data_IF_023974168630
#
_entry.id   IF_023974168630
#
_cell.length_a   1.000
_cell.length_b   1.000
_cell.length_c   1.000
_cell.angle_alpha   90.00
_cell.angle_beta   90.00
_cell.angle_gamma   90.00
#
_symmetry.space_group_name_H-M   'P 1'
#
loop_
_entity.id
_entity.type
_entity.pdbx_description
1 polymer ?
#
# COMPACT_ATOMS: atom_id res chain seq x y z
N UNK A 1 -19.09 18.98 7.06
CA UNK A 1 -17.37 18.98 6.43
C UNK A 1 -16.95 19.25 7.64
N UNK A 2 -15.72 18.13 7.74
CA UNK A 2 -14.95 18.72 9.28
C UNK A 2 -14.11 19.82 8.48
N UNK A 3 -13.48 20.45 9.35
CA UNK A 3 -12.56 21.62 8.76
C UNK A 3 -11.18 21.29 8.53
N UNK A 4 -10.26 21.48 7.54
CA UNK A 4 -8.86 21.18 6.82
C UNK A 4 -7.96 20.72 8.16
N UNK A 5 -8.07 21.71 9.51
CA UNK A 5 -7.16 21.41 10.05
C UNK A 5 -7.99 19.89 11.48
N UNK A 6 -8.89 19.88 11.59
CA UNK A 6 -9.63 18.52 12.35
C UNK A 6 -9.64 17.48 11.36
N UNK A 7 -9.65 17.22 10.04
CA UNK A 7 -9.26 16.27 8.75
C UNK A 7 -7.28 15.79 8.82
N UNK A 8 -6.41 16.93 8.87
CA UNK A 8 -4.89 16.90 9.17
C UNK A 8 -4.77 16.33 10.57
N UNK A 9 -5.14 16.21 12.06
CA UNK A 9 -5.56 16.06 12.98
C UNK A 9 -5.37 14.81 13.04
N UNK A 10 -6.92 14.36 12.93
CA UNK A 10 -7.02 12.65 12.50
C UNK A 10 -6.49 12.22 11.62
N UNK A 11 -5.73 12.42 10.89
CA UNK A 11 -4.81 12.03 10.21
C UNK A 11 -3.42 11.68 10.68
N UNK A 12 -2.77 12.75 11.29
CA UNK A 12 -1.64 12.46 12.29
C UNK A 12 -1.82 11.57 13.08
N UNK A 13 -2.77 11.54 13.89
CA UNK A 13 -3.07 10.24 14.80
C UNK A 13 -3.50 8.83 14.20
N UNK A 14 -3.89 9.15 13.09
CA UNK A 14 -4.23 7.61 12.20
C UNK A 14 -2.67 7.12 12.12
N UNK A 15 -1.69 7.98 10.91
CA UNK A 15 -0.63 7.37 10.54
C UNK A 15 0.31 7.36 12.06
N UNK A 16 -0.07 8.16 13.41
CA UNK A 16 0.67 7.56 14.45
C UNK A 16 0.33 6.81 15.01
N UNK A 17 -0.56 5.76 14.60
CA UNK A 17 -1.03 4.94 15.13
C UNK A 17 -0.54 3.46 14.51
N UNK A 18 -0.25 3.60 12.88
CA UNK A 18 0.85 2.78 12.66
C UNK A 18 2.47 2.64 12.41
N UNK A 19 2.66 3.99 12.08
CA UNK A 19 3.68 3.81 12.57
C UNK A 19 4.24 4.06 13.83
N UNK A 20 4.47 2.68 14.61
CA UNK A 20 5.01 2.77 15.82
C UNK A 20 6.03 2.59 15.83
N UNK A 21 6.90 3.48 16.56
CA UNK A 21 8.55 3.92 16.74
C UNK A 21 8.97 5.34 16.57
N UNK A 22 7.96 5.96 15.92
CA UNK A 22 8.07 7.71 15.30
C UNK A 22 7.12 8.54 16.33
N UNK A 23 7.46 9.45 16.76
CA UNK A 23 6.44 10.69 17.25
C UNK A 23 6.53 11.97 16.02
N UNK A 24 5.20 11.24 15.54
CA UNK A 24 4.18 12.01 15.12
C UNK A 24 3.93 13.02 15.60
N UNK A 25 3.99 14.58 16.30
CA UNK A 25 3.32 15.58 17.07
C UNK A 25 2.46 15.88 15.87
N UNK A 26 2.88 16.74 14.61
CA UNK A 26 2.47 17.49 13.89
C UNK A 26 2.57 17.35 12.43
N UNK A 27 2.00 18.26 11.63
CA UNK A 27 2.11 18.06 10.29
C UNK A 27 3.04 18.46 9.88
N UNK A 28 3.92 18.86 10.12
CA UNK A 28 5.85 18.89 10.17
C UNK A 28 6.87 17.66 10.15
N UNK A 29 6.19 16.67 10.88
CA UNK A 29 6.60 15.54 10.62
C UNK A 29 6.29 14.83 9.77
N UNK A 30 5.75 15.05 9.20
CA UNK A 30 4.73 14.67 7.75
C UNK A 30 5.93 15.34 6.36
N UNK A 31 5.91 15.99 6.86
CA UNK A 31 6.65 16.59 5.39
C UNK A 31 7.97 16.07 4.49
N UNK A 32 8.68 15.24 4.86
CA UNK A 32 9.86 14.24 4.49
C UNK A 32 9.17 13.31 3.85
N UNK A 33 7.64 12.99 4.03
CA UNK A 33 7.09 11.62 3.85
C UNK A 33 7.56 10.57 3.99
N UNK A 34 8.32 10.43 5.04
CA UNK A 34 9.28 9.19 5.36
C UNK A 34 7.81 8.43 6.01
N UNK A 35 6.97 8.52 6.73
CA UNK A 35 5.78 8.28 7.62
C UNK A 35 4.96 7.52 6.05
N UNK A 36 4.70 8.47 5.51
CA UNK A 36 3.65 8.14 4.60
C UNK A 36 4.07 6.83 3.66
N UNK A 37 5.12 6.31 3.84
CA UNK A 37 6.27 5.43 3.02
C UNK A 37 5.78 4.36 4.11
N UNK A 38 5.98 4.23 5.34
CA UNK A 38 5.64 3.05 5.90
C UNK A 38 4.36 3.14 6.19
N UNK A 39 3.45 3.89 5.89
CA UNK A 39 1.95 3.28 5.99
C UNK A 39 1.53 2.78 4.13
N UNK A 40 2.62 3.40 3.57
CA UNK A 40 1.85 2.55 2.29
C UNK A 40 2.59 1.27 1.90
N UNK A 41 3.93 1.01 2.57
CA UNK A 41 4.78 -0.02 2.45
C UNK A 41 3.90 -1.12 3.17
N UNK A 42 2.77 -0.96 3.96
CA UNK A 42 1.47 -2.31 4.64
C UNK A 42 1.17 -2.31 3.77
N UNK A 43 0.93 -1.84 2.57
CA UNK A 43 -0.32 -1.58 1.59
C UNK A 43 0.31 -2.55 0.02
N UNK A 44 1.58 -1.98 0.02
CA UNK A 44 2.32 -2.88 -1.00
C UNK A 44 3.82 -2.18 -1.03
N UNK A 45 4.56 -3.08 -0.65
CA UNK A 45 5.91 -3.66 0.00
C UNK A 45 6.88 -3.63 -1.49
N UNK A 46 6.53 -3.53 -2.83
CA UNK A 46 7.24 -3.75 -4.25
C UNK A 46 6.99 -1.96 -4.35
N UNK A 47 6.05 -1.76 -4.26
CA UNK A 47 6.04 -0.42 -5.06
C UNK A 47 6.17 0.60 -4.19
N UNK A 48 6.05 0.98 -3.07
CA UNK A 48 6.16 1.58 -1.96
C UNK A 48 7.47 1.17 -1.36
N UNK A 49 8.88 0.78 -1.41
CA UNK A 49 10.11 0.08 -0.82
C UNK A 49 10.29 1.73 -1.17
N UNK A 50 10.70 2.16 0.52
CA UNK A 50 11.39 3.28 0.92
C UNK A 50 12.47 3.56 0.00
N UNK A 51 12.93 4.44 -0.69
CA UNK A 51 14.35 4.98 -1.02
C UNK A 51 15.30 5.35 -0.40
N UNK A 52 16.44 5.40 -0.27
CA UNK A 52 17.56 5.60 0.58
C UNK A 52 17.24 7.20 1.26
N UNK A 53 16.90 7.98 0.31
CA UNK A 53 16.61 9.77 0.96
C UNK A 53 15.19 9.80 0.42
N UNK A 54 14.13 9.27 1.42
CA UNK A 54 12.79 10.00 1.18
C UNK A 54 12.28 10.93 0.91
N UNK A 55 11.49 11.68 0.22
CA UNK A 55 11.40 12.99 0.50
C UNK A 55 9.70 13.07 -0.39
N UNK A 56 9.21 13.90 0.10
CA UNK A 56 7.87 13.98 -0.10
C UNK A 56 7.55 14.30 -2.02
N UNK A 57 8.20 14.73 -2.58
CA UNK A 57 8.41 14.49 -3.83
C UNK A 57 8.40 13.24 -4.41
N UNK A 58 9.29 12.67 -4.03
CA UNK A 58 9.63 11.24 -4.46
C UNK A 58 7.62 10.00 -4.24
N UNK A 59 7.51 10.87 -3.02
CA UNK A 59 6.53 10.34 -2.79
C UNK A 59 5.09 9.71 -3.50
N UNK A 60 5.15 11.79 -3.73
CA UNK A 60 3.66 12.18 -4.46
C UNK A 60 4.17 11.42 -5.71
N UNK A 61 5.04 11.43 -6.46
CA UNK A 61 5.47 10.82 -7.78
C UNK A 61 5.08 9.02 -7.57
N UNK A 62 5.47 8.39 -6.86
CA UNK A 62 4.66 6.82 -6.92
C UNK A 62 3.73 6.84 -6.19
N UNK A 63 2.94 7.82 -5.61
CA UNK A 63 1.64 7.87 -5.41
C UNK A 63 0.90 7.84 -6.58
N UNK A 64 1.05 9.17 -7.57
CA UNK A 64 0.32 9.32 -8.75
C UNK A 64 0.42 8.38 -9.92
N UNK A 65 1.76 7.32 -9.79
CA UNK A 65 2.29 6.24 -10.56
C UNK A 65 1.04 5.25 -10.13
N UNK A 66 1.09 4.67 -8.70
CA UNK A 66 0.85 3.93 -8.39
C UNK A 66 -1.26 3.82 -8.48
N UNK A 67 -1.78 5.65 -8.18
CA UNK A 67 -3.25 5.26 -8.48
C UNK A 67 -3.36 5.44 -10.17
N UNK A 68 -2.90 6.06 -10.96
CA UNK A 68 -2.89 5.90 -12.65
C UNK A 68 -2.79 3.99 -13.22
N UNK A 69 -1.71 3.80 -12.77
CA UNK A 69 -1.35 2.36 -12.92
C UNK A 69 -1.49 0.94 -12.64
N UNK A 70 -1.71 0.93 -11.26
CA UNK A 70 -2.79 0.12 -10.57
C UNK A 70 -4.02 0.58 -10.06
N UNK A 71 -4.74 1.97 -9.75
CA UNK A 71 -5.78 1.88 -9.55
C UNK A 71 -6.57 2.30 -10.90
N UNK A 72 -6.19 2.67 -11.84
CA UNK A 72 -6.30 3.02 -13.32
C UNK A 72 -7.52 4.31 -12.93
N UNK A 73 -6.81 4.92 -12.02
CA UNK A 73 -7.62 6.45 -12.04
C UNK A 73 -6.96 7.54 -12.96
N UNK A 74 -7.98 8.24 -13.99
CA UNK A 74 -7.14 9.75 -15.03
C UNK A 74 -6.33 10.47 -14.19
N UNK A 75 -5.19 10.67 -14.51
CA UNK A 75 -4.40 11.88 -14.01
C UNK A 75 -5.34 12.79 -14.16
N UNK A 76 -5.99 13.20 -15.10
CA UNK A 76 -6.96 14.39 -15.07
C UNK A 76 -7.87 14.31 -13.51
N UNK A 77 -8.57 13.31 -13.17
CA UNK A 77 -8.96 13.27 -12.31
C UNK A 77 -8.39 13.36 -10.39
N UNK A 78 -7.18 13.10 -10.68
CA UNK A 78 -5.78 13.41 -9.66
C UNK A 78 -5.80 15.07 -9.07
N UNK A 79 -5.79 15.42 -7.83
CA UNK A 79 -6.00 16.63 -7.10
C UNK A 79 -5.00 17.13 -7.71
N UNK A 80 -4.46 18.88 -8.46
CA UNK A 80 -3.17 19.12 -8.56
C UNK A 80 -2.67 19.76 -7.10
N UNK A 81 -1.23 19.26 -6.78
CA UNK A 81 -0.45 19.53 -5.60
C UNK A 81 0.53 19.84 -5.79
N UNK A 82 0.75 21.44 -5.30
CA UNK A 82 1.69 21.68 -5.14
C UNK A 82 2.58 20.74 -3.69
N UNK A 83 3.60 20.15 -4.04
CA UNK A 83 4.57 19.39 -3.67
C UNK A 83 6.02 20.01 -2.62
N UNK A 84 6.14 21.51 -3.41
CA UNK A 84 7.49 21.78 -2.82
C UNK A 84 6.62 22.68 -1.40
N UNK A 85 5.60 23.35 -1.55
CA UNK A 85 4.59 24.13 -0.63
C UNK A 85 4.26 23.17 0.27
N UNK A 86 4.13 21.51 -0.02
CA UNK A 86 3.71 20.90 1.35
C UNK A 86 5.22 20.49 1.72
N UNK A 87 5.94 20.37 1.27
CA UNK A 87 7.02 19.93 1.70
C UNK A 87 7.85 21.22 2.73
N UNK A 88 7.19 22.14 2.55
CA UNK A 88 8.36 23.11 3.71
C UNK A 88 8.23 22.78 5.02
N UNK A 89 9.60 22.89 5.61
CA UNK A 89 9.73 22.48 7.00
C UNK A 89 8.84 23.42 8.18
N UNK A 90 9.15 24.60 7.75
CA UNK A 90 8.58 25.87 8.54
C UNK A 90 7.27 25.78 8.83
N UNK A 91 6.23 25.82 7.50
CA UNK A 91 5.31 26.40 7.26
C UNK A 91 4.26 25.77 5.83
N UNK A 92 4.31 23.92 5.94
CA UNK A 92 3.56 23.45 4.68
C UNK A 92 2.48 24.06 4.48
N UNK A 93 2.40 24.04 3.20
CA UNK A 93 0.79 24.05 2.97
C UNK A 93 0.06 23.10 3.33
N UNK A 94 -1.18 23.38 4.05
CA UNK A 94 -1.76 22.22 4.50
C UNK A 94 -2.83 21.64 4.10
N UNK A 95 -3.70 22.70 2.80
CA UNK A 95 -4.37 22.32 1.71
C UNK A 95 -3.63 20.92 0.57
N UNK A 96 -2.56 21.13 0.16
CA UNK A 96 -2.17 20.44 -0.38
C UNK A 96 -1.32 19.38 0.25
N UNK A 97 -0.81 18.99 1.44
CA UNK A 97 -0.71 18.09 2.18
C UNK A 97 -2.26 17.22 2.19
N UNK A 98 -2.96 17.83 2.74
CA UNK A 98 -4.30 16.89 3.04
C UNK A 98 -4.35 16.34 1.90
N UNK A 99 -4.35 16.90 0.41
CA UNK A 99 -5.20 16.48 -0.59
C UNK A 99 -4.01 15.08 -1.13
N UNK A 100 -2.65 15.40 -0.72
CA UNK A 100 -2.14 14.14 -1.08
C UNK A 100 -2.45 13.03 0.40
N UNK A 101 -3.16 13.02 1.31
CA UNK A 101 -3.06 12.31 2.33
C UNK A 101 -4.33 11.38 2.47
N UNK A 102 -5.18 12.48 1.20
CA UNK A 102 -6.25 11.50 0.50
C UNK A 102 -6.52 10.73 -0.51
N UNK A 103 -5.23 11.33 -1.00
CA UNK A 103 -4.60 10.09 -2.11
C UNK A 103 -4.17 8.93 -2.04
N UNK A 104 -2.74 8.85 -0.81
CA UNK A 104 -2.85 8.13 0.47
C UNK A 104 -3.88 6.90 0.50
N UNK A 105 -5.55 7.69 1.62
CA UNK A 105 -6.20 7.16 2.06
C UNK A 105 -7.16 6.32 0.76
N UNK A 106 -6.98 6.91 -0.57
CA UNK A 106 -7.26 6.09 -1.62
C UNK A 106 -6.56 4.87 -1.72
N UNK A 107 -5.58 4.52 -2.05
CA UNK A 107 -4.39 3.70 -1.94
C UNK A 107 -4.96 3.07 -0.81
N UNK A 108 -5.03 3.19 0.19
CA UNK A 108 -5.57 2.25 1.45
C UNK A 108 -6.88 1.21 1.26
N UNK A 109 -8.23 2.76 0.85
CA UNK A 109 -9.14 2.26 0.81
C UNK A 109 -9.26 1.03 -0.47
N UNK A 110 -8.79 0.91 -1.35
CA UNK A 110 -8.90 0.25 -3.05
C UNK A 110 -7.76 -0.95 -2.78
N UNK A 111 -6.87 -1.26 -1.99
CA UNK A 111 -5.87 -1.90 -1.77
C UNK A 111 -6.88 -3.21 -1.32
N UNK A 112 -6.46 -4.66 -1.83
CA UNK A 112 -6.85 -5.67 -1.07
C UNK A 112 -6.56 -6.36 0.59
N UNK A 113 -5.15 -5.46 0.48
CA UNK A 113 -3.96 -5.93 1.99
C UNK A 113 -4.28 -4.35 3.08
N UNK A 114 -5.13 -3.88 3.06
CA UNK A 114 -6.09 -2.88 3.88
C UNK A 114 -5.44 -2.98 5.43
N UNK A 115 -5.71 -4.26 5.91
CA UNK A 115 -6.60 -4.53 6.84
C UNK A 115 -5.97 -3.69 8.59
N UNK A 116 -4.64 -3.79 8.45
CA UNK A 116 -3.51 -2.95 9.55
C UNK A 116 -4.36 -1.66 9.57
N UNK A 117 -4.15 -0.92 7.99
CA UNK A 117 -4.22 0.60 7.77
C UNK A 117 -5.80 1.10 8.75
N UNK A 118 -6.87 -0.12 8.35
CA UNK A 118 -7.69 0.48 8.51
C UNK A 118 -8.79 0.02 10.20
N UNK A 119 -7.91 -0.91 11.07
CA UNK A 119 -8.15 -1.44 11.93
C UNK A 119 -7.47 -0.31 13.12
N UNK A 120 -6.35 0.65 12.72
CA UNK A 120 -5.69 1.52 12.92
C UNK A 120 -6.39 2.61 12.86
N UNK A 121 -7.80 3.02 12.39
CA UNK A 121 -8.53 4.31 11.99
C UNK A 121 -9.85 3.75 13.40
N UNK A 122 -9.98 2.66 13.48
CA UNK A 122 -11.24 2.28 14.79
C UNK A 122 -10.24 2.41 16.09
N UNK A 123 -9.13 2.17 16.23
CA UNK A 123 -8.50 3.16 17.55
C UNK A 123 -8.19 3.96 17.68
N UNK A 124 -8.80 5.10 16.91
CA UNK A 124 -9.08 6.38 17.42
C UNK A 124 -9.98 7.01 18.41
N UNK A 125 -10.35 7.95 18.49
CA UNK A 125 -10.65 8.75 19.05
C UNK A 125 -12.13 8.33 18.50
N UNK A 126 -13.11 8.65 18.98
CA UNK A 126 -14.99 8.89 18.19
C UNK A 126 -15.31 9.83 17.45
N UNK A 127 -14.62 10.65 18.23
CA UNK A 127 -14.33 12.32 17.44
C UNK A 127 -13.87 12.15 15.73
N UNK A 128 -12.45 11.59 15.87
CA UNK A 128 -11.65 10.95 15.08
C UNK A 128 -12.04 10.15 14.18
N UNK A 129 -12.58 9.34 14.84
CA UNK A 129 -13.34 8.32 13.82
C UNK A 129 -13.97 8.91 12.95
N UNK A 130 -15.14 9.46 13.48
CA UNK A 130 -16.17 10.28 12.82
C UNK A 130 -16.27 11.41 11.61
N UNK A 131 -14.62 11.89 12.16
CA UNK A 131 -13.73 12.64 11.01
C UNK A 131 -13.31 12.12 10.12
N UNK A 132 -12.88 10.91 10.34
CA UNK A 132 -11.95 9.66 8.96
C UNK A 132 -13.23 8.84 8.20
N UNK A 133 -14.34 9.00 9.40
CA UNK A 133 -15.62 8.12 8.30
C UNK A 133 -16.16 9.10 7.43
N UNK A 134 -15.79 10.45 7.45
CA UNK A 134 -16.30 11.73 6.63
C UNK A 134 -15.23 12.07 5.36
N UNK A 135 -14.35 11.72 5.96
CA UNK A 135 -13.15 12.06 4.78
C UNK A 135 -13.29 10.52 3.92
N UNK A 136 -13.30 9.40 4.12
CA UNK A 136 -13.34 8.58 3.73
C UNK A 136 -14.90 8.22 2.85
N UNK A 137 -16.13 9.09 3.08
CA UNK A 137 -17.26 9.28 2.05
C UNK A 137 -16.88 9.94 1.14
N UNK A 138 -16.07 11.10 1.20
CA UNK A 138 -16.16 12.07 0.67
C UNK A 138 -14.97 11.55 -0.50
N UNK A 139 -14.05 11.32 -0.28
CA UNK A 139 -12.69 10.40 -1.11
C UNK A 139 -13.07 9.42 -2.15
N UNK A 140 -14.21 8.44 -1.39
CA UNK A 140 -15.13 7.60 -2.17
C UNK A 140 -16.22 8.05 -3.04
N UNK A 141 -16.94 9.16 -2.68
CA UNK A 141 -17.85 9.90 -3.34
C UNK A 141 -16.72 10.75 -5.16
N UNK A 142 -15.45 10.94 -4.58
CA UNK A 142 -14.70 11.80 -5.87
C UNK A 142 -14.13 11.02 -7.02
N UNK A 143 -13.77 9.45 -6.48
CA UNK A 143 -12.79 8.80 -6.93
C UNK A 143 -13.93 7.35 -7.23
N UNK A 144 -15.38 7.17 -6.83
CA UNK A 144 -15.83 6.06 -7.32
C UNK A 144 -16.98 6.54 -8.62
N UNK A 145 -17.00 7.38 -8.92
CA UNK A 145 -17.58 8.61 -9.60
C UNK A 145 -17.07 8.40 -11.30
N UNK A 146 -16.64 7.45 -11.15
CA UNK A 146 -15.54 7.13 -12.36
C UNK A 146 -15.99 5.67 -13.01
N UNK A 147 -16.80 5.39 -12.44
CA UNK A 147 -17.24 3.99 -12.91
C UNK A 147 -18.83 4.19 -12.91
N UNK A 148 -19.00 5.08 -13.38
CA UNK A 148 -20.45 5.23 -13.47
C UNK A 148 -20.96 6.47 -14.86
N UNK A 149 -20.79 5.75 -16.23
CA UNK A 149 -22.26 6.49 -16.98
C UNK A 149 -21.18 7.58 -18.00
N UNK A 150 -20.67 6.75 -19.09
CA UNK A 150 -20.82 7.70 -20.12
C UNK A 150 -21.58 9.30 -20.17
N UNK A 151 -21.63 10.18 -20.32
CA UNK A 151 -22.72 10.96 -21.10
C UNK A 151 -23.64 10.49 -21.83
N UNK A 152 -24.87 10.27 -21.44
CA UNK A 152 -26.06 10.24 -22.27
C UNK A 152 -26.41 10.79 -23.36
N UNK A 153 -25.12 10.65 -24.68
CA UNK A 153 -25.94 11.24 -26.02
C UNK A 153 -26.42 10.23 -26.55
N UNK A 154 -27.58 10.39 -26.59
CA UNK A 154 -28.56 9.09 -27.31
C UNK A 154 -28.18 9.06 -28.54
N UNK A 155 -27.18 8.11 -29.04
CA UNK A 155 -27.25 7.33 -30.45
C UNK A 155 -27.75 5.88 -30.45
N UNK A 156 -28.05 5.26 -31.59
CA UNK A 156 -28.14 4.27 -31.19
C UNK A 156 -27.25 2.89 -31.38
N UNK A 157 -27.16 2.28 -30.18
CA UNK A 157 -26.15 1.63 -29.95
C UNK A 157 -26.11 0.16 -31.11
N UNK A 158 -25.06 0.83 -31.84
CA UNK A 158 -24.05 -0.42 -33.08
C UNK A 158 -23.74 -1.45 -32.37
N UNK A 159 -24.61 -2.68 -31.84
CA UNK A 159 -23.47 -3.56 -30.90
C UNK A 159 -22.50 -4.35 -31.53
N UNK A 160 -21.63 -3.82 -32.07
CA UNK A 160 -20.57 -4.70 -32.45
C UNK A 160 -19.10 -4.22 -31.38
N UNK A 161 -19.03 -3.10 -31.33
CA UNK A 161 -18.20 -2.47 -30.17
C UNK A 161 -17.86 -3.22 -28.67
N UNK A 162 -19.40 -3.64 -28.02
CA UNK A 162 -19.59 -3.97 -26.73
C UNK A 162 -19.11 -5.94 -26.80
N UNK A 163 -18.99 -6.50 -27.84
CA UNK A 163 -18.77 -7.69 -27.93
C UNK A 163 -17.43 -7.80 -27.97
N UNK A 164 -16.46 -6.58 -28.82
CA UNK A 164 -15.29 -6.68 -28.76
C UNK A 164 -14.50 -6.45 -27.27
N UNK A 165 -14.65 -5.65 -26.61
CA UNK A 165 -14.35 -5.54 -25.67
C UNK A 165 -14.48 -6.62 -24.21
N UNK A 166 -16.08 -7.42 -24.48
CA UNK A 166 -16.10 -8.46 -23.77
C UNK A 166 -15.17 -9.90 -23.87
N UNK A 167 -15.10 -9.73 -25.28
CA UNK A 167 -13.84 -11.38 -25.55
C UNK A 167 -12.50 -10.37 -25.20
N UNK A 168 -11.92 -9.25 -25.34
CA UNK A 168 -10.79 -8.57 -24.73
C UNK A 168 -10.55 -9.03 -22.65
N UNK A 169 -11.46 -8.37 -22.67
CA UNK A 169 -11.63 -8.91 -21.36
C UNK A 169 -11.74 -10.08 -20.45
N UNK A 170 -12.66 -11.01 -21.86
CA UNK A 170 -12.17 -12.74 -21.16
C UNK A 170 -10.96 -13.20 -21.43
N UNK A 171 -10.34 -12.87 -22.25
CA UNK A 171 -8.90 -13.13 -22.68
C UNK A 171 -8.27 -12.80 -21.42
N UNK A 172 -7.95 -11.54 -21.27
CA UNK A 172 -7.44 -11.03 -20.21
C UNK A 172 -7.38 -11.74 -18.51
N UNK A 173 -8.75 -12.25 -18.38
CA UNK A 173 -8.84 -12.53 -17.07
C UNK A 173 -8.54 -14.08 -17.17
N UNK A 174 -8.54 -14.91 -18.18
CA UNK A 174 -8.25 -15.93 -18.33
C UNK A 174 -6.47 -16.61 -18.39
N UNK A 175 -6.20 -15.19 -19.29
CA UNK A 175 -4.43 -15.17 -19.00
C UNK A 175 -3.71 -14.66 -17.39
N UNK A 176 -4.89 -13.76 -16.59
CA UNK A 176 -4.81 -13.63 -15.39
C UNK A 176 -4.68 -15.01 -13.98
N UNK A 177 -5.66 -15.96 -14.75
CA UNK A 177 -5.93 -17.15 -13.80
C UNK A 177 -4.57 -17.91 -14.67
N UNK A 178 -4.07 -18.28 -15.77
CA UNK A 178 -3.27 -19.10 -15.76
C UNK A 178 -1.96 -18.51 -15.03
N UNK A 179 -1.19 -17.10 -15.06
CA UNK A 179 -0.24 -16.46 -14.11
C UNK A 179 -0.52 -16.90 -13.00
N UNK A 180 -1.84 -17.01 -12.51
CA UNK A 180 -1.99 -17.26 -10.83
C UNK A 180 -2.02 -18.76 -10.83
N UNK A 181 -2.30 -19.86 -11.25
CA UNK A 181 -2.02 -21.00 -11.46
C UNK A 181 -0.22 -21.53 -11.73
N UNK A 182 0.16 -20.94 -12.61
CA UNK A 182 1.98 -20.70 -12.73
C UNK A 182 2.44 -19.99 -11.25
N UNK A 183 2.37 -19.13 -10.43
CA UNK A 183 2.62 -18.79 -9.52
C UNK A 183 2.56 -19.58 -8.27
N UNK A 184 1.03 -20.22 -8.51
CA UNK A 184 0.96 -20.83 -7.19
C UNK A 184 1.88 -22.35 -7.44
N UNK A 185 1.81 -23.52 -8.62
CA UNK A 185 3.00 -24.52 -9.17
C UNK A 185 4.47 -23.95 -8.04
N UNK A 186 5.19 -22.37 -8.96
CA UNK A 186 6.47 -22.17 -8.26
C UNK A 186 6.15 -21.65 -6.75
N UNK A 187 5.62 -21.34 -6.05
CA UNK A 187 5.52 -21.20 -4.74
C UNK A 187 5.30 -22.68 -4.20
N UNK A 188 4.41 -23.80 -4.87
CA UNK A 188 4.59 -25.27 -4.21
C UNK A 188 6.26 -26.14 -4.36
N UNK A 189 6.49 -25.31 -5.50
CA UNK A 189 7.93 -25.90 -5.98
C UNK A 189 8.84 -25.50 -4.80
N UNK A 190 8.78 -24.07 -4.67
CA UNK A 190 10.01 -23.67 -3.72
C UNK A 190 9.83 -23.94 -2.02
N UNK A 191 8.34 -23.74 -1.65
CA UNK A 191 8.41 -24.68 -0.38
C UNK A 191 8.75 -26.33 -0.28
N UNK A 192 8.15 -27.47 -0.93
CA UNK A 192 9.54 -28.29 -1.50
C UNK A 192 10.19 -28.44 -1.13
N UNK A 193 11.37 -27.25 -2.25
CA UNK A 193 12.86 -27.35 -2.11
C UNK A 193 13.08 -26.38 -0.69
N UNK A 194 12.28 -25.62 0.21
CA UNK A 194 12.96 -25.09 1.37
C UNK A 194 12.63 -26.28 2.38
N UNK A 195 11.81 -27.09 2.56
CA UNK A 195 11.64 -28.35 3.16
C UNK A 195 12.87 -29.70 2.92
N UNK A 196 12.98 -29.28 1.84
CA UNK A 196 14.40 -30.37 1.98
C UNK A 196 15.79 -30.15 2.34
N UNK A 197 16.05 -28.56 2.16
CA UNK A 197 16.94 -27.98 2.70
C UNK A 197 16.68 -28.07 4.29
N UNK A 198 15.81 -27.40 4.76
CA UNK A 198 16.04 -27.76 6.01
C UNK A 198 15.74 -29.32 6.78
N UNK A 199 15.43 -29.92 6.17
CA UNK A 199 15.90 -31.53 6.45
C UNK A 199 17.65 -32.17 6.37
N UNK A 200 18.29 -31.49 5.53
CA UNK A 200 19.32 -31.91 5.35
C UNK A 200 20.18 -31.26 6.35
N UNK A 201 19.73 -29.66 6.62
CA UNK A 201 20.16 -29.16 7.78
C UNK A 201 19.96 -29.75 9.05
N UNK A 202 18.83 -29.75 9.55
CA UNK A 202 18.83 -31.18 10.50
C UNK A 202 20.20 -31.88 10.30
N UNK A 203 19.93 -32.85 9.80
CA UNK A 203 21.25 -34.11 9.32
C UNK A 203 22.44 -33.68 9.63
N UNK A 204 23.03 -32.33 9.12
CA UNK A 204 23.86 -32.03 9.17
C UNK A 204 24.27 -31.39 10.26
N UNK A 205 23.25 -30.95 10.95
CA UNK A 205 23.81 -30.31 12.81
C UNK A 205 23.60 -31.54 13.56
N UNK A 206 22.81 -32.31 13.47
CA UNK A 206 22.89 -33.78 13.91
C UNK A 206 24.43 -34.47 13.71
N UNK A 207 24.67 -34.55 13.11
CA UNK A 207 26.36 -35.16 12.28
C UNK A 207 27.45 -34.77 12.84
N UNK A 208 27.30 -33.23 12.90
CA UNK A 208 28.10 -32.02 13.21
C UNK A 208 28.26 -32.03 15.25
N UNK A 209 27.07 -32.38 15.70
CA UNK A 209 26.86 -32.57 17.28
C UNK A 209 27.10 -33.90 17.47
N UNK A 210 27.47 -34.95 16.96
CA UNK A 210 28.16 -36.33 17.06
C UNK A 210 29.86 -36.54 16.95
N UNK A 211 30.56 -35.51 15.70
CA UNK A 211 31.49 -35.09 16.18
C UNK A 211 31.84 -34.71 16.87
N UNK A 212 31.62 -33.80 17.19
CA UNK A 212 31.99 -32.90 18.56
C UNK A 212 32.20 -33.76 19.48
N UNK A 213 31.00 -34.71 20.12
CA UNK A 213 30.89 -35.50 21.20
C UNK A 213 32.34 -36.46 21.21
N UNK A 214 32.46 -37.01 19.83
CA UNK A 214 33.41 -38.14 19.96
C UNK A 214 35.12 -36.89 20.07
N UNK A 215 35.08 -36.27 19.45
CA UNK A 215 36.32 -35.04 19.56
C UNK A 215 36.35 -34.72 20.64
N UNK A 216 35.49 -34.58 21.97
CA UNK A 216 35.54 -34.62 23.32
C UNK A 216 35.61 -35.83 24.16
N UNK A 217 35.49 -36.69 23.69
CA UNK A 217 35.57 -38.38 24.32
C UNK A 217 37.53 -38.45 23.78
N UNK A 218 37.76 -37.83 23.12
CA UNK A 218 39.21 -38.05 22.34
C UNK A 218 39.90 -37.63 23.28
N UNK A 219 39.87 -36.32 23.18
CA UNK A 219 40.65 -35.28 24.03
C UNK A 219 40.33 -35.49 25.88
N UNK A 220 39.29 -36.40 26.32
CA UNK A 220 39.29 -36.34 27.70
C UNK A 220 40.46 -37.70 27.89
N UNK A 221 40.71 -38.60 26.53
CA UNK A 221 41.74 -39.95 27.06
C UNK A 221 42.88 -39.45 26.94
N UNK A 222 43.62 -38.06 26.51
CA UNK A 222 44.51 -37.62 26.29
C UNK A 222 45.27 -37.10 27.55
#
# INVERSE_FOLDING_TARGET
MPSEAEALTAFIHWVQTICVGRHIKDVNALCDGSALFEVLQGVDDVHFLPPRSSSLETLHRRVVSFCTQELHIPEEVLPDIDIKEASKERSPSKSDLLKLLRLVLVIVLKSDHNDEQVNAMQTLSLDEQLIMKQVVEDVLSDYTSSDTTPPTTKEPIDGGANREEVITLRRDVELGKQRLSDCQDQLAHTESHVGRVTTENKELLSQLSALRQIQHERDALR
#
